data_IF_216727549380
#
_entry.id   IF_216727549380
#
_cell.length_a   1.000
_cell.length_b   1.000
_cell.length_c   1.000
_cell.angle_alpha   90.00
_cell.angle_beta   90.00
_cell.angle_gamma   90.00
#
_symmetry.space_group_name_H-M   'P 1'
#
loop_
_entity.id
_entity.type
_entity.pdbx_description
1 polymer ?
#
# COMPACT_ATOMS: atom_id res chain seq x y z
N UNK A 1 -15.93 -3.43 -16.42
CA UNK A 1 -16.02 -4.20 -15.26
C UNK A 1 -14.30 -4.45 -15.44
N UNK A 2 -13.32 -4.37 -14.29
CA UNK A 2 -12.13 -4.95 -14.40
C UNK A 2 -12.62 -5.99 -13.41
N UNK A 3 -11.59 -7.29 -13.79
CA UNK A 3 -11.91 -8.47 -12.54
C UNK A 3 -10.48 -7.78 -11.17
N UNK A 4 -10.66 -8.11 -9.98
CA UNK A 4 -9.82 -8.04 -9.13
C UNK A 4 -9.37 -9.68 -9.00
N UNK A 5 -8.02 -9.35 -7.88
CA UNK A 5 -7.22 -10.61 -8.04
C UNK A 5 -6.50 -9.89 -6.42
N UNK A 6 -6.80 -11.48 -5.49
CA UNK A 6 -5.67 -11.02 -4.72
C UNK A 6 -4.37 -11.42 -4.27
N UNK A 7 -3.39 -10.91 -4.35
CA UNK A 7 -2.32 -11.97 -4.81
C UNK A 7 -1.49 -12.23 -3.26
N UNK A 8 -2.06 -10.99 -2.30
CA UNK A 8 -1.19 -10.93 -0.55
C UNK A 8 -2.32 -10.26 0.18
N UNK A 9 -2.68 -10.64 1.62
CA UNK A 9 -2.92 -9.81 2.49
C UNK A 9 -2.49 -10.53 3.78
N UNK A 10 -2.31 -9.26 4.41
CA UNK A 10 -2.06 -9.93 5.77
C UNK A 10 -3.14 -8.84 6.87
N UNK A 11 -2.94 -9.10 7.83
CA UNK A 11 -3.67 -7.91 9.25
C UNK A 11 -3.66 -8.55 10.80
N UNK A 12 -2.86 -7.75 11.43
CA UNK A 12 -2.09 -7.96 12.42
C UNK A 12 -2.51 -6.38 13.15
N UNK A 13 -2.44 -6.88 14.62
CA UNK A 13 -2.14 -5.47 15.67
C UNK A 13 -0.91 -4.96 15.79
N UNK A 14 -0.38 -4.20 14.97
CA UNK A 14 0.85 -3.80 16.12
C UNK A 14 0.76 -2.45 16.90
N UNK A 15 1.37 -1.43 17.45
CA UNK A 15 1.51 -0.32 18.02
C UNK A 15 2.26 0.76 16.98
N UNK A 16 1.95 1.91 17.27
CA UNK A 16 2.27 2.74 16.12
C UNK A 16 3.41 2.93 16.50
N UNK A 17 4.55 2.69 17.02
CA UNK A 17 6.06 2.44 16.91
C UNK A 17 6.22 1.51 15.57
N UNK A 18 5.55 0.15 15.67
CA UNK A 18 5.79 -0.71 14.69
C UNK A 18 5.48 -0.38 13.48
N UNK A 19 4.31 0.44 13.23
CA UNK A 19 3.40 0.82 12.18
C UNK A 19 4.38 1.84 11.07
N UNK A 20 5.32 2.42 12.47
CA UNK A 20 5.83 3.59 11.82
C UNK A 20 6.92 3.00 10.87
N UNK A 21 7.88 1.82 11.84
CA UNK A 21 9.07 1.25 11.43
C UNK A 21 8.75 1.02 10.05
N UNK A 22 7.54 -0.13 10.10
CA UNK A 22 7.29 -1.22 8.96
C UNK A 22 7.11 -0.05 7.39
N UNK A 23 6.05 0.67 7.69
CA UNK A 23 6.58 2.52 6.67
C UNK A 23 7.53 2.88 5.97
N UNK A 24 8.62 3.04 7.13
CA UNK A 24 10.03 3.46 6.98
C UNK A 24 10.98 2.14 6.07
N UNK A 25 10.61 1.00 6.58
CA UNK A 25 11.00 -0.38 5.49
C UNK A 25 10.43 0.09 4.00
N UNK A 26 9.03 0.08 4.22
CA UNK A 26 8.68 -0.39 2.99
C UNK A 26 8.84 1.15 1.87
N UNK A 27 8.89 2.33 2.33
CA UNK A 27 9.64 3.75 1.66
C UNK A 27 10.84 3.20 1.17
N UNK A 28 11.85 2.10 1.88
CA UNK A 28 13.64 2.11 1.27
C UNK A 28 13.28 1.60 0.29
N UNK A 29 12.06 -0.04 0.44
CA UNK A 29 12.03 -1.32 -0.98
C UNK A 29 11.58 -0.07 -1.99
N UNK A 30 10.37 0.56 -1.71
CA UNK A 30 9.64 1.21 -3.33
C UNK A 30 11.07 1.86 -3.70
N UNK A 31 11.95 2.49 -3.00
CA UNK A 31 13.08 3.31 -3.40
C UNK A 31 14.12 2.21 -4.40
N UNK A 32 14.07 1.37 -3.82
CA UNK A 32 14.53 0.12 -4.34
C UNK A 32 14.18 -0.47 -6.11
N UNK A 33 13.03 -0.48 -5.77
CA UNK A 33 12.57 -0.60 -6.91
C UNK A 33 11.91 -2.02 -6.75
N UNK A 34 11.64 -2.62 -5.57
CA UNK A 34 11.33 -4.20 -5.52
C UNK A 34 11.13 -4.59 -4.07
N UNK A 35 10.39 -5.10 -3.59
CA UNK A 35 9.61 -5.49 -2.61
C UNK A 35 9.58 -6.88 -2.33
N UNK A 36 9.61 -7.63 -0.76
CA UNK A 36 9.47 -9.04 -0.95
C UNK A 36 8.43 -9.03 0.52
N UNK A 37 6.92 -9.32 0.50
CA UNK A 37 6.04 -9.55 1.55
C UNK A 37 6.15 -10.87 1.89
N UNK A 38 6.48 -11.42 2.99
CA UNK A 38 6.17 -12.54 4.06
C UNK A 38 5.22 -12.68 5.16
N UNK A 39 4.62 -13.86 4.91
CA UNK A 39 4.30 -13.84 6.11
C UNK A 39 3.80 -15.64 6.44
N UNK A 40 4.77 -16.14 7.40
CA UNK A 40 4.52 -17.41 7.30
C UNK A 40 5.05 -18.37 6.14
N UNK A 41 4.51 -19.46 5.64
CA UNK A 41 4.52 -19.51 4.66
C UNK A 41 4.14 -18.91 3.46
N UNK A 42 3.85 -17.64 3.02
CA UNK A 42 3.69 -17.45 2.20
C UNK A 42 4.52 -15.58 2.13
N UNK A 43 5.13 -16.29 0.37
CA UNK A 43 6.12 -14.89 0.33
C UNK A 43 5.30 -14.67 -1.48
N UNK A 44 5.61 -13.41 -1.58
CA UNK A 44 5.37 -12.71 -2.73
C UNK A 44 6.69 -11.17 -3.49
N UNK A 45 6.96 -11.64 -4.64
CA UNK A 45 8.26 -10.21 -5.04
C UNK A 45 7.45 -9.53 -5.84
N UNK A 46 7.45 -8.50 -5.57
CA UNK A 46 6.87 -7.09 -6.02
C UNK A 46 7.65 -6.20 -6.63
N UNK A 47 7.27 -6.23 -7.99
CA UNK A 47 8.82 -5.20 -8.96
C UNK A 47 8.00 -3.82 -9.16
N UNK A 48 8.07 -2.96 -8.60
CA UNK A 48 7.86 -1.68 -8.62
C UNK A 48 8.25 -0.78 -9.63
N UNK A 49 7.82 -0.17 -10.78
CA UNK A 49 8.36 1.01 -11.89
C UNK A 49 8.42 2.03 -11.06
N UNK A 50 9.26 2.89 -11.97
CA UNK A 50 9.77 4.07 -11.60
C UNK A 50 8.51 5.25 -11.54
N UNK A 51 7.78 4.78 -12.27
CA UNK A 51 6.45 5.85 -12.08
C UNK A 51 5.11 5.00 -11.26
N UNK A 52 4.52 5.56 -9.97
CA UNK A 52 3.74 5.08 -9.68
C UNK A 52 2.48 6.08 -9.12
N UNK A 53 1.18 5.60 -9.07
CA UNK A 53 0.25 6.51 -8.53
C UNK A 53 0.09 6.36 -7.09
N UNK A 54 0.34 7.35 -6.15
CA UNK A 54 0.08 7.21 -4.65
C UNK A 54 -1.26 7.65 -4.71
N UNK A 55 -2.26 7.07 -3.98
CA UNK A 55 -3.58 7.44 -3.29
C UNK A 55 -3.79 7.61 -1.91
N UNK A 56 -4.21 8.62 -1.55
CA UNK A 56 -4.03 8.51 0.04
C UNK A 56 -5.86 8.94 0.55
N UNK A 57 -6.20 7.82 1.61
CA UNK A 57 -7.60 8.56 1.85
C UNK A 57 -7.72 8.41 3.33
N UNK A 58 -8.74 9.16 3.93
CA UNK A 58 -9.47 8.87 5.40
C UNK A 58 -10.84 8.88 5.69
N UNK A 59 -10.77 7.90 5.81
CA UNK A 59 -12.76 7.56 5.99
C UNK A 59 -12.72 7.39 7.90
N UNK A 60 -14.17 7.84 7.63
CA UNK A 60 -15.03 7.67 8.92
C UNK A 60 -16.42 6.93 8.67
N UNK A 61 -15.79 5.27 9.18
CA UNK A 61 -17.29 4.37 8.91
C UNK A 61 -17.97 4.23 10.02
N UNK A 62 -19.28 4.40 10.16
CA UNK A 62 -20.05 3.98 11.40
C UNK A 62 -20.48 2.45 11.51
N UNK A 63 -19.73 1.82 12.16
CA UNK A 63 -19.88 0.19 12.44
C UNK A 63 -20.81 0.02 13.47
N UNK A 64 -22.09 1.00 13.94
CA UNK A 64 -23.04 0.72 14.55
C UNK A 64 -22.75 0.42 15.85
N UNK A 65 -22.87 -0.55 16.86
CA UNK A 65 -22.83 -1.51 17.84
C UNK A 65 -21.09 -0.82 18.23
N UNK A 66 -20.04 -0.72 17.14
CA UNK A 66 -18.87 -0.53 17.21
C UNK A 66 -18.39 0.73 17.32
N UNK A 67 -19.36 1.55 17.18
CA UNK A 67 -18.89 2.71 16.64
C UNK A 67 -18.13 3.09 15.74
N UNK A 68 -17.85 4.46 15.48
CA UNK A 68 -17.17 5.11 14.52
C UNK A 68 -15.68 4.20 14.28
N UNK A 69 -15.27 3.64 13.20
CA UNK A 69 -14.06 3.21 12.45
C UNK A 69 -13.41 4.28 11.81
N UNK A 70 -11.72 4.80 12.21
CA UNK A 70 -11.45 5.41 11.50
C UNK A 70 -10.24 4.63 10.90
N UNK A 71 -9.97 4.76 9.43
CA UNK A 71 -9.42 4.38 8.61
C UNK A 71 -8.57 5.52 7.93
N UNK A 72 -7.05 5.05 7.49
CA UNK A 72 -6.35 5.96 6.85
C UNK A 72 -5.50 4.99 5.96
N UNK A 73 -5.85 5.28 4.72
CA UNK A 73 -5.67 4.21 3.68
C UNK A 73 -4.39 4.77 2.62
N UNK A 74 -3.09 4.03 2.29
CA UNK A 74 -2.45 4.50 1.08
C UNK A 74 -2.04 3.31 0.32
N UNK A 75 -2.79 3.85 -0.75
CA UNK A 75 -2.31 2.40 -2.29
C UNK A 75 -1.27 3.57 -3.29
N UNK A 76 -0.43 2.44 -3.33
CA UNK A 76 0.81 2.14 -4.59
C UNK A 76 -0.25 1.53 -5.95
N UNK A 77 0.06 2.29 -7.21
CA UNK A 77 -0.96 1.83 -8.11
C UNK A 77 0.55 2.17 -9.30
N UNK A 78 0.38 0.51 -10.03
CA UNK A 78 1.16 1.25 -11.33
C UNK A 78 0.40 -0.03 -12.62
N UNK A 79 0.71 0.49 -13.58
CA UNK A 79 0.69 -0.61 -15.12
C UNK A 79 1.73 -1.23 -15.09
N UNK A 80 1.96 -1.89 -15.68
CA UNK A 80 3.41 -2.75 -16.10
C UNK A 80 4.01 -2.21 -17.29
N UNK A 81 3.55 -0.98 -18.17
CA UNK A 81 4.18 -0.48 -19.28
C UNK A 81 3.98 1.15 -19.09
N UNK A 82 3.56 1.63 -18.18
CA UNK A 82 3.54 3.22 -17.41
C UNK A 82 5.46 3.83 -17.34
N UNK A 83 5.68 4.68 -18.00
CA UNK A 83 6.72 5.76 -17.76
C UNK A 83 6.16 6.41 -17.53
N UNK A 84 5.21 6.52 -16.66
CA UNK A 84 4.30 7.97 -16.39
C UNK A 84 4.47 9.87 -16.60
N UNK A 85 4.07 10.18 -17.59
CA UNK A 85 4.34 11.76 -17.91
C UNK A 85 4.65 12.03 -15.92
N UNK A 86 5.48 13.15 -16.40
CA UNK A 86 5.45 14.19 -14.87
C UNK A 86 4.15 15.40 -15.21
N UNK A 87 3.91 15.25 -13.88
CA UNK A 87 2.87 16.18 -13.41
C UNK A 87 3.87 17.21 -13.02
N UNK A 88 3.79 18.49 -14.16
CA UNK A 88 4.47 19.64 -13.80
C UNK A 88 3.29 20.85 -12.71
N UNK A 89 3.80 21.49 -12.15
CA UNK A 89 3.31 22.02 -11.33
C UNK A 89 2.99 24.21 -11.94
N UNK A 90 2.37 24.33 -12.05
CA UNK A 90 2.22 26.26 -12.80
C UNK A 90 1.74 26.99 -11.92
#
# INVERSE_FOLDING_TARGET
>A
MGKETRLFKSEERKSRSDVSEFLHQLADKISQGQAVLSQGQKEITVQLPQSLVLEVQVEDEDKGAKGVQHSLEVEIKWFDDDQGGTLELR
#
